data_IF_920807778098
#
_entry.id   IF_920807778098
#
_cell.length_a   1.000
_cell.length_b   1.000
_cell.length_c   1.000
_cell.angle_alpha   90.00
_cell.angle_beta   90.00
_cell.angle_gamma   90.00
#
_symmetry.space_group_name_H-M   'P 1'
#
loop_
_entity.id
_entity.type
_entity.pdbx_description
1 polymer ?
#
# COMPACT_ATOMS: atom_id res chain seq x y z
N UNK A 1 38.00 -20.99 -11.47
CA UNK A 1 36.95 -20.41 -12.11
C UNK A 1 35.68 -20.60 -11.43
N UNK A 2 35.61 -19.15 -10.55
CA UNK A 2 34.20 -18.92 -9.52
C UNK A 2 33.22 -18.06 -10.74
N UNK A 3 32.86 -19.20 -10.67
CA UNK A 3 31.12 -19.27 -11.52
C UNK A 3 30.89 -17.62 -10.49
N UNK A 4 30.59 -16.48 -11.21
CA UNK A 4 29.63 -15.31 -11.03
C UNK A 4 28.70 -15.75 -11.26
N UNK A 5 27.94 -15.44 -9.56
CA UNK A 5 26.51 -15.57 -9.90
C UNK A 5 25.72 -14.32 -10.68
N UNK A 6 25.55 -14.68 -11.81
CA UNK A 6 24.89 -13.61 -12.81
C UNK A 6 23.72 -13.17 -12.02
N UNK A 7 23.61 -11.59 -11.70
CA UNK A 7 22.62 -11.39 -11.45
C UNK A 7 21.51 -11.96 -12.08
N UNK A 8 20.73 -12.61 -11.54
CA UNK A 8 19.71 -13.09 -12.14
C UNK A 8 18.37 -12.05 -12.56
N UNK A 9 18.25 -11.16 -13.08
CA UNK A 9 17.32 -10.44 -13.41
C UNK A 9 15.78 -11.08 -13.13
N UNK A 10 15.36 -10.42 -12.27
CA UNK A 10 13.86 -11.23 -11.87
C UNK A 10 13.17 -10.96 -13.05
N UNK A 11 12.69 -11.52 -14.06
CA UNK A 11 11.84 -11.19 -15.32
C UNK A 11 10.67 -11.67 -14.51
N UNK A 12 9.50 -10.89 -14.88
CA UNK A 12 8.23 -11.10 -14.41
C UNK A 12 7.83 -12.08 -15.91
N UNK A 13 6.64 -13.00 -15.02
CA UNK A 13 6.22 -13.22 -16.69
C UNK A 13 5.11 -12.70 -17.33
N UNK A 14 4.53 -13.10 -17.94
CA UNK A 14 3.14 -12.21 -19.10
C UNK A 14 2.17 -11.76 -17.89
N UNK A 15 1.91 -12.80 -16.78
CA UNK A 15 0.75 -12.69 -16.40
C UNK A 15 1.19 -11.82 -15.25
N UNK A 16 2.28 -11.69 -14.81
CA UNK A 16 2.70 -10.92 -13.68
C UNK A 16 2.90 -9.47 -13.95
N UNK A 17 3.39 -9.18 -15.48
CA UNK A 17 3.33 -8.03 -16.58
C UNK A 17 2.09 -7.25 -16.26
N UNK A 18 0.89 -8.14 -16.75
CA UNK A 18 -0.35 -8.02 -16.80
C UNK A 18 -1.25 -7.44 -15.60
N UNK A 19 -0.44 -8.43 -14.40
CA UNK A 19 -1.13 -7.66 -12.57
C UNK A 19 -0.57 -6.29 -12.89
N UNK A 20 1.17 -6.28 -12.58
CA UNK A 20 1.42 -4.90 -12.42
C UNK A 20 0.48 -3.88 -13.41
N UNK A 21 0.42 -4.19 -14.73
CA UNK A 21 -0.32 -3.15 -15.40
C UNK A 21 -1.45 -2.82 -14.57
N UNK A 22 -2.23 -3.75 -15.00
CA UNK A 22 -3.93 -3.29 -14.63
C UNK A 22 -3.80 -2.97 -12.97
N UNK A 23 -2.85 -3.11 -12.26
CA UNK A 23 -2.83 -2.23 -10.82
C UNK A 23 -2.01 -0.83 -11.07
N UNK A 24 -1.16 -0.28 -11.62
CA UNK A 24 -0.69 0.89 -12.46
C UNK A 24 -2.09 1.60 -13.10
N UNK A 25 -3.48 0.88 -14.23
CA UNK A 25 -4.32 1.33 -14.53
C UNK A 25 -5.22 1.69 -13.54
N UNK A 26 -5.85 1.02 -12.64
CA UNK A 26 -6.65 1.01 -11.84
C UNK A 26 -5.83 2.29 -10.90
N UNK A 27 -5.22 2.15 -10.87
CA UNK A 27 -4.19 3.24 -9.96
C UNK A 27 -4.57 4.53 -10.00
N UNK A 28 -4.35 4.76 -11.72
CA UNK A 28 -4.08 5.88 -12.90
C UNK A 28 -5.86 6.67 -12.78
N UNK A 29 -6.53 5.64 -12.50
CA UNK A 29 -8.18 6.15 -13.06
C UNK A 29 -8.47 6.51 -11.85
N UNK A 30 -8.04 5.90 -10.69
CA UNK A 30 -8.38 6.23 -9.59
C UNK A 30 -7.76 7.64 -9.11
N UNK A 31 -6.87 7.92 -9.37
CA UNK A 31 -5.92 9.21 -8.94
C UNK A 31 -6.91 10.58 -10.02
N UNK A 32 -6.81 10.31 -11.63
CA UNK A 32 -7.73 10.93 -12.01
C UNK A 32 -9.39 11.21 -12.02
N UNK A 33 -10.09 10.49 -11.45
CA UNK A 33 -11.19 10.62 -10.74
C UNK A 33 -11.29 11.50 -9.82
N UNK A 34 -10.32 11.43 -8.08
CA UNK A 34 -10.34 11.67 -7.14
C UNK A 34 -10.03 13.79 -8.00
N UNK A 35 -8.57 13.63 -9.07
CA UNK A 35 -8.12 14.51 -8.69
C UNK A 35 -8.95 16.14 -9.37
N UNK A 36 -10.33 14.82 -10.63
CA UNK A 36 -11.29 15.56 -11.34
C UNK A 36 -12.22 16.11 -10.33
N UNK A 37 -12.46 15.64 -9.34
CA UNK A 37 -13.68 15.67 -8.03
C UNK A 37 -12.66 16.89 -7.27
N UNK A 38 -11.38 17.11 -7.23
CA UNK A 38 -10.54 18.17 -6.65
C UNK A 38 -11.02 19.23 -7.12
N UNK A 39 -10.92 18.99 -8.34
CA UNK A 39 -11.56 20.69 -9.12
C UNK A 39 -13.25 21.41 -8.77
N UNK A 40 -13.61 20.57 -7.97
CA UNK A 40 -14.88 21.50 -7.55
C UNK A 40 -14.79 21.64 -6.11
N UNK A 41 -13.88 20.86 -5.52
CA UNK A 41 -13.77 21.50 -4.23
C UNK A 41 -12.88 21.46 -3.31
N UNK A 42 -12.21 21.34 -2.10
CA UNK A 42 -11.74 20.72 -1.15
C UNK A 42 -10.01 20.09 -1.62
N UNK A 43 -9.27 21.11 -2.08
CA UNK A 43 -7.69 20.21 -2.91
C UNK A 43 -6.50 19.90 -1.58
N UNK A 44 -6.61 20.02 -0.74
CA UNK A 44 -5.63 19.55 0.80
C UNK A 44 -6.24 18.19 0.84
N UNK A 45 -7.52 17.96 1.25
CA UNK A 45 -7.88 16.42 1.80
C UNK A 45 -7.94 15.47 0.34
N UNK A 46 -8.11 15.97 -1.09
CA UNK A 46 -8.56 15.03 -1.98
C UNK A 46 -7.26 14.84 -2.87
N UNK A 47 -6.09 15.90 -2.63
CA UNK A 47 -5.05 15.86 -3.40
C UNK A 47 -3.93 13.97 -2.04
N UNK A 48 -4.54 14.59 -1.01
CA UNK A 48 -3.73 13.17 0.38
C UNK A 48 -4.26 11.98 -0.52
N UNK A 49 -5.85 11.85 -0.77
CA UNK A 49 -6.31 10.84 -0.97
C UNK A 49 -5.85 10.28 -2.49
N UNK A 50 -5.56 11.20 -3.23
CA UNK A 50 -5.56 10.50 -4.93
C UNK A 50 -4.20 9.99 -4.48
N UNK A 51 -3.20 10.68 -3.79
CA UNK A 51 -1.81 10.34 -4.18
C UNK A 51 -1.57 9.20 -3.12
N UNK A 52 -1.88 9.33 -1.77
CA UNK A 52 -1.92 8.14 -1.20
C UNK A 52 -3.25 6.54 -1.66
N UNK A 53 -3.76 7.27 -1.27
CA UNK A 53 -5.04 6.27 -1.56
C UNK A 53 -4.64 5.60 -2.94
N UNK A 54 -3.88 6.04 -4.20
CA UNK A 54 -3.37 5.61 -5.89
C UNK A 54 -1.96 4.55 -5.57
N UNK A 55 -1.20 5.03 -4.40
CA UNK A 55 -0.46 4.37 -4.31
C UNK A 55 -0.66 2.64 -3.43
N UNK A 56 -2.02 3.04 -2.31
CA UNK A 56 -2.24 1.83 -1.59
C UNK A 56 -2.97 1.26 -2.40
N UNK A 57 -3.89 1.79 -3.59
CA UNK A 57 -4.51 0.41 -4.33
C UNK A 57 -3.69 -0.50 -5.10
N UNK A 58 -2.31 0.93 -5.72
CA UNK A 58 -1.72 -0.28 -6.80
C UNK A 58 -0.85 -1.51 -5.83
N UNK A 59 -0.77 -0.87 -4.52
CA UNK A 59 0.80 -1.73 -3.90
C UNK A 59 -0.86 -2.69 -3.38
N UNK A 60 -1.70 -3.25 -3.13
CA UNK A 60 -2.78 -3.86 -2.49
C UNK A 60 -2.96 -4.74 -3.68
N UNK A 61 -3.32 -4.15 -4.83
CA UNK A 61 -3.80 -5.08 -5.75
C UNK A 61 -2.69 -5.87 -6.26
N UNK A 62 -1.33 -5.50 -6.51
CA UNK A 62 -0.47 -6.13 -6.95
C UNK A 62 0.40 -7.28 -5.87
N UNK A 63 0.38 -6.86 -4.57
CA UNK A 63 -0.06 -7.82 -3.55
C UNK A 63 -0.75 -8.35 -3.17
N UNK A 64 -2.00 -8.51 -3.84
CA UNK A 64 -2.99 -9.35 -3.43
C UNK A 64 -3.36 -10.27 -4.18
N UNK A 65 -2.42 -10.38 -5.04
CA UNK A 65 -2.07 -10.82 -6.97
C UNK A 65 -1.32 -11.43 -6.83
N UNK A 66 -0.34 -11.36 -5.75
CA UNK A 66 0.92 -12.51 -5.57
C UNK A 66 1.88 -11.74 -6.81
N UNK A 67 1.68 -10.40 -7.50
CA UNK A 67 2.89 -9.72 -8.03
C UNK A 67 3.60 -8.56 -7.44
N UNK A 68 3.87 -8.85 -6.52
CA UNK A 68 4.44 -7.70 -5.90
C UNK A 68 5.88 -8.09 -5.65
N UNK A 69 6.73 -7.21 -5.49
CA UNK A 69 7.79 -8.07 -4.84
C UNK A 69 8.05 -8.21 -3.33
N UNK A 70 7.39 -7.78 -1.98
CA UNK A 70 6.82 -8.07 -1.18
C UNK A 70 6.84 -9.49 -0.42
N UNK A 71 6.09 -10.16 -1.62
CA UNK A 71 5.72 -11.52 -1.52
C UNK A 71 6.01 -12.27 -2.52
N UNK A 72 6.16 -12.18 -4.05
CA UNK A 72 6.78 -13.14 -4.86
C UNK A 72 7.99 -13.33 -4.57
N UNK A 73 7.92 -15.04 -4.24
CA UNK A 73 9.24 -15.72 -3.78
C UNK A 73 10.36 -15.08 -5.37
N UNK A 74 10.47 -15.12 -6.18
CA UNK A 74 11.36 -14.94 -7.43
C UNK A 74 12.52 -13.67 -7.28
N UNK A 75 11.66 -12.82 -5.98
CA UNK A 75 12.33 -12.00 -5.37
C UNK A 75 13.56 -11.82 -4.32
N UNK A 76 13.54 -13.83 -3.98
CA UNK A 76 14.11 -13.95 -3.20
C UNK A 76 14.30 -13.33 -1.40
N UNK A 77 15.40 -12.58 -1.20
CA UNK A 77 15.64 -11.93 -0.57
C UNK A 77 14.34 -10.76 -0.17
N UNK A 78 14.03 -9.94 -1.07
CA UNK A 78 13.01 -9.11 -0.84
C UNK A 78 11.73 -9.59 -0.35
N UNK A 79 11.67 -10.68 -0.74
CA UNK A 79 10.06 -11.60 -0.23
C UNK A 79 10.04 -12.04 1.00
N UNK A 80 11.34 -12.52 1.19
CA UNK A 80 11.57 -13.34 2.97
C UNK A 80 11.18 -11.83 3.93
N UNK A 81 11.51 -10.57 3.21
CA UNK A 81 11.70 -9.31 4.25
C UNK A 81 10.51 -9.10 4.02
N UNK A 82 9.92 -8.77 2.91
CA UNK A 82 8.52 -8.10 3.50
C UNK A 82 7.18 -9.12 3.91
N UNK A 83 7.71 -10.62 3.95
CA UNK A 83 7.25 -11.32 5.00
C UNK A 83 6.94 -10.61 6.70
N UNK A 84 8.29 -9.69 6.58
CA UNK A 84 8.33 -9.34 8.40
C UNK A 84 7.81 -7.72 8.14
N UNK A 85 7.73 -7.55 7.15
CA UNK A 85 7.80 -5.47 6.73
C UNK A 85 5.86 -5.28 7.05
N UNK A 86 5.29 -6.77 6.48
CA UNK A 86 3.91 -5.89 6.48
C UNK A 86 3.27 -6.06 8.07
N UNK A 87 3.85 -6.67 9.00
CA UNK A 87 3.27 -6.08 10.23
C UNK A 87 3.92 -5.07 11.13
N UNK A 88 5.42 -4.35 11.25
CA UNK A 88 6.08 -3.62 11.45
C UNK A 88 5.16 -2.13 10.54
N UNK A 89 4.85 -2.15 9.74
CA UNK A 89 4.11 -1.00 8.60
C UNK A 89 2.63 -0.61 8.76
N UNK A 90 1.66 -2.19 9.73
CA UNK A 90 0.71 -2.14 9.53
C UNK A 90 0.29 -1.34 11.23
N UNK A 91 1.69 -1.69 12.27
CA UNK A 91 1.86 -1.20 13.14
C UNK A 91 1.99 0.11 13.12
N UNK A 92 3.21 0.85 12.47
CA UNK A 92 3.09 1.96 12.56
C UNK A 92 1.74 2.82 12.06
N UNK A 93 1.00 2.30 10.89
CA UNK A 93 0.02 2.88 10.39
C UNK A 93 -1.05 3.01 11.86
N UNK A 94 -1.32 2.01 12.28
CA UNK A 94 -2.11 2.38 13.54
C UNK A 94 -1.73 3.00 14.67
N UNK A 95 -0.60 3.37 15.02
CA UNK A 95 -0.23 3.87 16.00
C UNK A 95 -0.06 5.83 15.55
N UNK A 96 0.21 6.02 14.21
CA UNK A 96 -0.24 7.29 13.50
C UNK A 96 -1.60 7.61 13.59
N UNK A 97 -2.10 6.82 13.41
CA UNK A 97 -3.67 6.62 13.43
C UNK A 97 -4.13 6.95 15.07
N UNK A 98 -3.98 6.12 15.95
CA UNK A 98 -4.63 6.67 17.46
C UNK A 98 -3.96 7.85 17.78
N UNK A 99 -2.77 8.32 17.68
CA UNK A 99 -1.95 9.50 17.59
C UNK A 99 -2.95 10.60 16.90
N UNK A 100 -3.35 10.34 15.64
CA UNK A 100 -3.95 11.60 15.26
C UNK A 100 -5.82 11.83 15.50
N UNK A 101 -5.85 10.25 16.02
CA UNK A 101 -7.06 10.62 16.80
C UNK A 101 -6.94 10.99 18.31
N UNK A 102 -6.32 11.02 18.90
CA UNK A 102 -5.97 11.27 20.40
C UNK A 102 -6.27 13.15 20.48
N UNK A 103 -4.76 13.46 19.46
CA UNK A 103 -5.11 14.89 19.07
C UNK A 103 -5.83 15.56 18.90
N UNK A 104 -6.94 15.31 17.54
CA UNK A 104 -8.12 15.47 17.82
C UNK A 104 -9.12 15.84 18.79
N UNK A 105 -9.20 14.64 19.25
CA UNK A 105 -9.69 14.82 20.94
C UNK A 105 -9.21 15.89 22.12
N UNK A 106 -7.93 16.21 22.00
CA UNK A 106 -7.37 17.01 23.13
C UNK A 106 -7.81 18.50 22.86
N UNK A 107 -7.79 18.68 20.91
CA UNK A 107 -7.62 20.08 20.56
C UNK A 107 -9.59 20.51 20.20
N UNK A 108 -10.71 19.28 20.35
CA UNK A 108 -11.52 19.77 20.68
C UNK A 108 -12.13 19.84 19.42
N UNK A 109 -11.59 19.06 18.42
CA UNK A 109 -12.31 19.97 16.80
C UNK A 109 -13.44 18.77 16.39
N UNK A 110 -13.76 19.95 15.79
CA UNK A 110 -15.10 19.53 15.02
C UNK A 110 -14.17 18.40 14.06
N UNK A 111 -15.51 17.59 13.71
CA UNK A 111 -15.48 16.10 12.57
C UNK A 111 -14.83 16.79 11.43
N UNK A 112 -15.31 17.87 10.74
CA UNK A 112 -14.50 18.21 9.56
C UNK A 112 -13.22 18.72 9.45
N UNK A 113 -13.19 19.31 11.17
CA UNK A 113 -11.59 20.45 11.08
C UNK A 113 -10.81 19.16 11.22
N UNK A 114 -11.24 18.38 11.99
CA UNK A 114 -10.45 16.65 11.78
C UNK A 114 -10.26 16.21 10.82
N UNK A 115 -11.07 16.16 9.82
CA UNK A 115 -10.76 16.00 8.37
C UNK A 115 -9.71 16.34 7.32
N UNK A 116 -9.62 17.54 8.10
CA UNK A 116 -8.99 18.67 7.44
C UNK A 116 -7.39 18.95 7.94
N UNK A 117 -7.17 18.91 8.81
CA UNK A 117 -6.01 18.90 10.21
C UNK A 117 -5.48 17.30 10.34
N UNK A 118 -4.29 17.55 9.58
CA UNK A 118 -3.68 16.40 9.06
C UNK A 118 -4.49 15.27 8.47
N UNK A 119 -5.11 15.78 7.05
CA UNK A 119 -5.26 14.99 6.08
C UNK A 119 -4.49 13.86 5.62
N UNK A 120 -3.14 14.49 5.56
CA UNK A 120 -1.68 13.63 5.03
C UNK A 120 -1.67 12.33 6.40
N UNK A 121 -1.87 12.62 7.74
CA UNK A 121 -1.51 11.62 8.69
C UNK A 121 -2.31 10.35 8.41
N UNK A 122 -3.75 11.04 8.94
CA UNK A 122 -5.38 9.68 9.06
C UNK A 122 -4.95 9.24 7.59
N UNK A 123 -4.96 9.84 6.56
CA UNK A 123 -4.98 9.09 5.05
C UNK A 123 -3.69 8.05 4.54
N UNK A 124 -2.38 8.95 5.12
CA UNK A 124 -1.28 7.88 5.06
C UNK A 124 -1.56 7.10 6.04
N UNK A 125 -1.80 7.29 7.60
CA UNK A 125 -2.27 5.97 8.46
C UNK A 125 -2.94 4.57 8.28
N UNK A 126 -4.20 4.97 7.61
CA UNK A 126 -5.01 3.96 7.05
C UNK A 126 -4.25 3.43 5.60
N UNK A 127 -3.32 4.31 4.80
CA UNK A 127 -2.68 3.96 3.63
C UNK A 127 -1.74 2.23 3.69
N UNK A 128 -1.25 2.79 4.93
CA UNK A 128 -0.13 1.83 5.80
C UNK A 128 -0.49 0.74 5.91
N UNK A 129 -1.53 0.62 7.32
CA UNK A 129 -2.72 -0.10 7.37
C UNK A 129 -3.14 -1.49 6.41
N UNK A 130 -3.68 -0.82 5.42
CA UNK A 130 -4.15 -1.62 4.20
C UNK A 130 -2.68 -2.05 3.44
N UNK A 131 -1.88 -1.17 3.23
CA UNK A 131 -0.66 -1.99 2.32
C UNK A 131 -0.13 -2.91 3.25
N UNK A 132 0.44 -2.96 4.50
CA UNK A 132 0.86 -3.99 5.61
C UNK A 132 -0.36 -5.29 5.85
N UNK A 133 -0.96 -5.19 6.10
CA UNK A 133 -2.56 -6.33 5.81
C UNK A 133 -2.23 -6.59 4.74
N UNK A 134 -1.99 -6.21 3.52
CA UNK A 134 -2.49 -7.25 1.98
C UNK A 134 -0.94 -7.90 1.99
N UNK A 135 -0.03 -7.10 2.85
CA UNK A 135 1.47 -8.39 3.09
C UNK A 135 1.00 -9.66 3.50
N UNK A 136 0.62 -9.30 4.72
CA UNK A 136 0.52 -9.93 5.54
C UNK A 136 -0.58 -11.59 5.25
N UNK A 137 -1.79 -10.58 4.53
CA UNK A 137 -3.06 -11.87 4.10
C UNK A 137 -2.48 -12.56 2.92
N UNK A 138 -1.90 -12.30 2.07
CA UNK A 138 -1.40 -12.64 1.21
C UNK A 138 -0.21 -13.74 1.51
N UNK A 139 0.74 -13.40 2.45
CA UNK A 139 1.86 -14.37 2.84
C UNK A 139 1.13 -15.79 3.79
N UNK A 140 -0.07 -15.64 4.82
CA UNK A 140 -0.99 -16.05 5.04
C UNK A 140 -1.97 -16.87 4.09
N UNK A 141 -2.01 -16.80 3.10
CA UNK A 141 -2.76 -17.75 1.86
C UNK A 141 -1.39 -18.33 1.23
N UNK A 142 -0.15 -17.90 0.88
CA UNK A 142 0.99 -18.46 0.40
C UNK A 142 1.16 -19.65 1.18
N UNK A 143 1.23 -19.71 2.72
CA UNK A 143 1.31 -20.88 3.76
C UNK A 143 0.27 -22.10 3.19
N UNK A 144 -0.92 -21.77 3.55
CA UNK A 144 -2.12 -22.19 3.21
C UNK A 144 -2.32 -22.99 1.82
N UNK A 145 -1.74 -22.27 0.78
CA UNK A 145 -1.93 -22.89 -0.44
C UNK A 145 -0.82 -24.00 -0.70
N UNK A 146 0.23 -23.87 0.48
CA UNK A 146 1.50 -24.90 0.59
C UNK A 146 1.51 -25.90 1.26
N UNK A 147 0.42 -26.18 2.04
CA UNK A 147 -0.35 -27.25 2.90
C UNK A 147 -1.16 -28.00 2.41
N UNK A 148 -1.98 -27.50 1.23
CA UNK A 148 -2.63 -28.25 0.60
C UNK A 148 -2.30 -29.42 -0.82
#
# INVERSE_FOLDING_TARGET
MKIEKSKQEVIYDERQQQIQLKSYALSFWFVMAILYIATLGKPSLLLNIAFWGGLTLNVCYSTLKGASPFVDQRFGKFAKIGRWIGLPVMLLGAGVLIITVIVGFVKHTTLKEFLEMGSFLWVSALSLICMGASIFYRNYRNKKEADE
#
